data_IF_960360810027
#
_entry.id   IF_960360810027
#
_cell.length_a   1.000
_cell.length_b   1.000
_cell.length_c   1.000
_cell.angle_alpha   90.00
_cell.angle_beta   90.00
_cell.angle_gamma   90.00
#
_symmetry.space_group_name_H-M   'P 1'
#
loop_
_entity.id
_entity.type
_entity.pdbx_description
1 polymer ?
#
# COMPACT_ATOMS: atom_id res chain seq x y z
N UNK A 1 -3.27 -9.03 19.38
CA UNK A 1 -3.37 -8.31 18.08
C UNK A 1 -4.67 -9.34 17.45
N UNK A 2 -6.16 -8.18 16.67
CA UNK A 2 -6.65 -9.52 16.03
C UNK A 2 -6.17 -9.95 14.96
N UNK A 3 -6.94 -11.00 14.66
CA UNK A 3 -6.40 -11.73 13.30
C UNK A 3 -7.60 -12.06 12.91
N UNK A 4 -7.43 -12.33 11.10
CA UNK A 4 -8.65 -12.19 10.30
C UNK A 4 -8.10 -13.17 8.98
N UNK A 5 -8.71 -14.31 8.69
CA UNK A 5 -8.39 -15.26 7.21
C UNK A 5 -8.85 -13.87 6.40
N UNK A 6 -7.72 -14.07 5.19
CA UNK A 6 -7.77 -13.44 4.18
C UNK A 6 -6.88 -13.71 3.34
N UNK A 7 -7.73 -13.72 2.02
CA UNK A 7 -6.54 -13.58 0.48
C UNK A 7 -5.68 -12.57 0.54
N UNK A 8 -4.67 -12.75 0.01
CA UNK A 8 -3.39 -11.79 -0.58
C UNK A 8 -2.94 -12.29 -1.44
N UNK A 9 -3.28 -11.23 -3.29
CA UNK A 9 -2.22 -11.63 -4.05
C UNK A 9 -1.67 -10.23 -4.67
N UNK A 10 -0.54 -10.77 -5.15
CA UNK A 10 0.82 -9.42 -5.41
C UNK A 10 0.01 -9.07 -6.77
N UNK A 11 0.43 -7.97 -6.96
CA UNK A 11 -0.49 -7.66 -8.75
C UNK A 11 0.69 -6.38 -9.15
N UNK A 12 0.98 -5.78 -8.52
CA UNK A 12 2.63 -5.12 -9.12
C UNK A 12 3.72 -6.31 -10.17
N UNK A 13 3.41 -5.86 -11.67
CA UNK A 13 4.04 -6.57 -12.38
C UNK A 13 3.46 -7.80 -12.60
N UNK A 14 2.40 -8.41 -12.53
CA UNK A 14 1.33 -9.66 -13.00
C UNK A 14 0.11 -9.17 -13.22
N UNK A 15 -0.19 -9.75 -14.26
CA UNK A 15 -1.27 -9.88 -15.17
C UNK A 15 -2.26 -10.73 -14.86
N UNK A 16 -3.36 -10.79 -13.21
CA UNK A 16 -4.01 -11.78 -12.89
C UNK A 16 -3.34 -13.45 -12.23
N UNK A 17 -1.79 -13.29 -12.44
CA UNK A 17 -1.81 -14.54 -12.05
C UNK A 17 -0.52 -14.27 -11.34
N UNK A 18 -0.16 -13.73 -10.62
CA UNK A 18 0.51 -13.03 -9.21
C UNK A 18 0.48 -14.45 -8.06
N UNK A 19 1.75 -14.26 -7.36
CA UNK A 19 1.82 -14.83 -6.11
C UNK A 19 0.63 -15.15 -5.11
N UNK A 20 -0.30 -15.46 -4.43
CA UNK A 20 -1.22 -15.25 -3.89
C UNK A 20 -1.05 -16.46 -2.50
N UNK A 21 -1.68 -15.74 -2.17
CA UNK A 21 -1.95 -16.62 0.04
C UNK A 21 -3.18 -16.39 0.28
N UNK A 22 -3.44 -17.41 1.30
CA UNK A 22 -4.67 -17.40 2.19
C UNK A 22 -4.39 -17.23 3.65
N UNK A 23 -3.88 -16.87 4.21
CA UNK A 23 -3.35 -16.46 5.39
C UNK A 23 -4.19 -15.66 6.58
N UNK A 24 -3.44 -15.55 7.64
CA UNK A 24 -4.19 -14.87 8.82
C UNK A 24 -3.09 -13.57 8.92
N UNK A 25 -4.13 -12.56 8.72
CA UNK A 25 -3.58 -11.15 8.83
C UNK A 25 -3.56 -10.91 10.58
N UNK A 26 -2.75 -10.12 11.26
CA UNK A 26 -3.03 -10.03 12.10
C UNK A 26 -3.05 -8.10 11.43
N UNK A 27 -4.00 -7.65 12.58
CA UNK A 27 -4.40 -6.20 12.43
C UNK A 27 -3.79 -5.29 13.69
N UNK A 28 -3.27 -4.20 12.98
CA UNK A 28 -2.80 -3.33 14.22
C UNK A 28 -3.77 -3.14 15.24
N UNK A 29 -3.53 -2.06 16.27
CA UNK A 29 -4.90 -1.64 17.66
C UNK A 29 -6.14 -1.51 16.35
N UNK A 30 -5.35 -0.06 15.45
CA UNK A 30 -6.44 0.71 14.93
C UNK A 30 -7.07 0.23 13.95
N UNK A 31 -6.86 -0.96 13.23
CA UNK A 31 -6.80 -1.65 11.79
C UNK A 31 -6.77 -1.07 10.48
N UNK A 32 -6.03 -0.22 10.29
CA UNK A 32 -5.41 0.34 9.65
C UNK A 32 -4.60 0.01 8.61
N UNK A 33 -3.14 -0.91 9.58
CA UNK A 33 -2.19 -1.45 9.13
C UNK A 33 -2.26 -3.43 9.69
N UNK A 34 -2.42 -4.02 8.74
CA UNK A 34 -2.41 -5.13 8.05
C UNK A 34 -1.00 -5.78 8.33
N UNK A 35 -0.45 -7.48 8.85
CA UNK A 35 0.69 -7.85 8.54
C UNK A 35 0.55 -9.53 8.27
N UNK A 36 1.35 -9.15 7.81
CA UNK A 36 1.66 -10.97 7.15
C UNK A 36 2.82 -10.95 6.75
N UNK A 37 3.72 -12.32 6.93
CA UNK A 37 4.52 -12.55 6.56
C UNK A 37 5.69 -11.62 6.68
N UNK A 38 5.78 -11.30 7.71
CA UNK A 38 7.21 -10.66 8.12
C UNK A 38 6.71 -8.89 7.34
N UNK A 39 5.51 -8.27 6.25
CA UNK A 39 5.31 -7.72 5.64
C UNK A 39 3.81 -6.71 6.26
N UNK A 40 3.88 -5.26 6.00
CA UNK A 40 2.77 -5.09 6.50
C UNK A 40 2.03 -4.01 5.35
N UNK A 41 1.27 -3.77 5.41
CA UNK A 41 0.10 -3.47 4.49
C UNK A 41 -0.69 -2.07 4.86
N UNK A 42 -0.95 -1.36 4.03
CA UNK A 42 -2.18 -0.23 4.19
C UNK A 42 -2.95 0.10 2.66
N UNK A 43 -3.86 0.17 3.46
CA UNK A 43 -5.53 0.50 2.62
C UNK A 43 -4.81 1.58 1.17
N UNK A 44 -4.93 1.40 -0.33
CA UNK A 44 -4.87 2.35 -1.15
C UNK A 44 -6.13 3.42 -1.13
N UNK A 45 -6.88 2.91 -0.57
CA UNK A 45 -8.19 4.20 -0.75
C UNK A 45 -8.86 4.29 -1.83
N UNK A 46 -8.92 3.12 -2.88
CA UNK A 46 -9.24 3.24 -4.08
C UNK A 46 -8.00 4.36 -5.45
N UNK A 47 -6.65 4.47 -4.90
CA UNK A 47 -5.29 4.95 -5.66
C UNK A 47 -4.55 4.15 -6.19
N UNK A 48 -5.17 3.03 -5.89
CA UNK A 48 -4.65 1.70 -7.16
C UNK A 48 -4.64 1.44 -8.29
N UNK A 49 -3.37 1.23 -8.86
CA UNK A 49 -3.70 0.56 -10.31
C UNK A 49 -4.32 -0.13 -10.43
N UNK A 50 -4.22 -1.75 -9.93
CA UNK A 50 -4.42 -3.27 -9.85
C UNK A 50 -4.70 -3.64 -8.50
N UNK A 51 -4.02 -2.65 -7.41
CA UNK A 51 -4.44 -3.15 -5.97
C UNK A 51 -5.23 -2.52 -5.45
N UNK A 52 -6.19 -2.70 -4.10
CA UNK A 52 -6.40 -2.17 -3.22
C UNK A 52 -5.97 -1.93 -1.95
N UNK A 53 -4.65 -2.79 -1.63
CA UNK A 53 -3.58 -2.26 -0.36
C UNK A 53 -1.97 -1.80 -0.89
N UNK A 54 -1.27 -1.15 -0.67
CA UNK A 54 -0.02 -1.35 -1.10
C UNK A 54 1.06 -2.06 0.14
N UNK A 55 2.05 -2.54 0.06
CA UNK A 55 3.66 -2.93 0.97
C UNK A 55 3.79 -1.57 1.27
N UNK A 56 3.99 -1.86 2.77
CA UNK A 56 5.04 -0.09 3.24
C UNK A 56 6.84 -0.18 2.58
N UNK A 57 7.28 -1.35 2.38
CA UNK A 57 8.14 -1.20 2.60
C UNK A 57 8.82 -0.89 0.87
N UNK A 58 8.26 -1.83 -0.19
CA UNK A 58 8.76 -2.00 -1.40
C UNK A 58 7.53 -1.24 -2.35
N UNK A 59 6.49 -0.66 -1.79
CA UNK A 59 5.53 -0.16 -2.51
C UNK A 59 4.48 -0.93 -3.72
N UNK A 60 4.76 -2.10 -3.07
CA UNK A 60 3.85 -3.08 -4.44
C UNK A 60 2.45 -3.00 -4.08
N UNK A 61 1.52 -3.44 -5.26
CA UNK A 61 0.40 -3.40 -4.90
C UNK A 61 0.33 -4.28 -4.58
N UNK A 62 -1.08 -4.66 -3.61
CA UNK A 62 -1.61 -6.12 -3.60
C UNK A 62 -3.22 -5.94 -3.12
N UNK A 63 -3.68 -7.33 -4.01
CA UNK A 63 -5.03 -7.21 -4.00
C UNK A 63 -5.43 -8.36 -2.70
N UNK A 64 -6.02 -7.40 -1.28
CA UNK A 64 -6.35 -7.81 -0.20
C UNK A 64 -7.96 -7.98 -0.17
N UNK A 65 -8.75 -9.27 0.47
CA UNK A 65 -10.18 -9.83 1.05
C UNK A 65 -10.20 -11.02 1.68
N UNK A 66 -11.36 -10.94 2.12
CA UNK A 66 -11.78 -11.99 2.44
C UNK A 66 -11.52 -13.53 1.72
N UNK A 67 -11.32 -14.03 2.25
CA UNK A 67 -12.18 -15.46 1.48
C UNK A 67 -13.43 -15.21 1.09
N UNK A 68 -12.97 -16.36 -0.05
CA UNK A 68 -14.64 -16.80 -0.78
C UNK A 68 -14.99 -18.23 -0.36
N UNK A 69 -16.14 -18.33 0.32
CA UNK A 69 -16.98 -19.93 0.31
C UNK A 69 -16.48 -20.84 -0.59
N UNK A 70 -16.64 -20.09 -2.12
CA UNK A 70 -16.71 -20.87 -2.97
C UNK A 70 -15.58 -21.25 -3.64
N UNK A 71 -13.97 -20.93 -2.87
CA UNK A 71 -12.53 -21.20 -3.83
C UNK A 71 -12.42 -20.25 -5.04
N UNK A 72 -13.17 -19.36 -5.23
CA UNK A 72 -13.05 -18.51 -6.54
C UNK A 72 -12.24 -17.24 -6.37
N UNK A 73 -11.22 -17.29 -5.42
CA UNK A 73 -10.30 -16.44 -4.97
C UNK A 73 -10.08 -15.52 -6.09
N UNK A 74 -9.30 -15.86 -6.77
CA UNK A 74 -8.15 -15.34 -8.23
C UNK A 74 -9.78 -14.63 -9.39
N UNK A 75 -9.30 -13.71 -9.91
CA UNK A 75 -9.61 -13.39 -11.21
C UNK A 75 -10.09 -14.33 -12.26
N UNK A 76 -11.12 -14.08 -12.67
CA UNK A 76 -11.77 -15.37 -13.74
C UNK A 76 -10.74 -15.68 -14.48
N UNK A 77 -9.86 -14.74 -14.55
CA UNK A 77 -8.43 -15.06 -15.77
C UNK A 77 -7.11 -14.89 -15.69
N UNK A 78 -7.76 -15.58 -14.02
CA UNK A 78 -6.49 -15.64 -13.25
C UNK A 78 -6.13 -16.86 -13.10
N UNK A 79 -4.32 -17.42 -13.17
CA UNK A 79 -4.34 -18.28 -12.43
C UNK A 79 -2.78 -18.89 -11.45
N UNK A 80 -2.36 -19.92 -11.23
CA UNK A 80 -0.92 -19.84 -10.50
C UNK A 80 -1.94 -20.47 -9.17
N UNK A 81 -0.87 -21.26 -8.35
CA UNK A 81 -1.00 -22.30 -7.49
C UNK A 81 -0.92 -20.85 -6.20
N UNK A 82 -1.73 -21.91 -5.25
CA UNK A 82 -2.03 -19.96 -4.29
C UNK A 82 -1.35 -21.11 -3.15
N UNK A 83 -0.71 -20.19 -2.23
CA UNK A 83 0.03 -20.94 -1.07
C UNK A 83 -0.99 -20.21 0.33
N UNK A 84 -1.02 -21.88 0.93
CA UNK A 84 -1.98 -21.42 1.99
C UNK A 84 -1.03 -21.74 3.66
N UNK A 85 -0.96 -20.96 4.34
CA UNK A 85 -0.88 -20.69 5.53
C UNK A 85 -1.02 -21.76 6.61
N UNK A 86 0.35 -22.48 7.40
CA UNK A 86 -0.35 -23.66 7.85
C UNK A 86 -1.26 -23.55 9.11
N UNK A 87 -0.90 -22.76 10.09
CA UNK A 87 -1.89 -22.18 10.91
C UNK A 87 -3.23 -21.84 10.80
N UNK A 88 -3.28 -21.22 8.99
CA UNK A 88 -4.74 -20.84 8.70
C UNK A 88 -5.56 -21.97 8.20
N UNK A 89 -5.27 -23.01 8.15
CA UNK A 89 -5.73 -24.06 7.50
C UNK A 89 -7.22 -24.67 8.23
N UNK A 90 -7.43 -24.56 9.78
CA UNK A 90 -8.82 -25.21 10.41
C UNK A 90 -9.51 -23.71 10.08
N UNK A 91 -9.03 -22.38 10.20
CA UNK A 91 -10.33 -21.30 9.90
C UNK A 91 -10.53 -21.49 8.33
N UNK A 92 -9.71 -21.87 7.08
CA UNK A 92 -10.13 -21.86 6.07
C UNK A 92 -11.00 -23.05 5.80
N UNK A 93 -10.64 -24.08 6.43
CA UNK A 93 -12.05 -25.36 6.26
C UNK A 93 -13.27 -24.82 6.60
N UNK A 94 -13.24 -24.24 7.58
CA UNK A 94 -14.08 -24.05 8.39
C UNK A 94 -15.37 -22.50 7.33
N UNK A 95 -14.34 -21.66 6.78
CA UNK A 95 -14.97 -20.55 5.92
C UNK A 95 -15.63 -21.19 5.07
N UNK A 96 -15.09 -22.03 4.04
CA UNK A 96 -15.39 -22.92 3.22
C UNK A 96 -16.23 -23.98 3.47
N UNK A 97 -16.81 -24.41 4.31
CA UNK A 97 -17.69 -25.52 4.80
C UNK A 97 -17.01 -26.40 4.04
N UNK A 98 -15.81 -27.19 4.40
CA UNK A 98 -15.37 -28.56 3.75
C UNK A 98 -14.35 -29.33 4.66
N UNK A 99 -14.45 -30.39 4.98
CA UNK A 99 -14.20 -31.40 6.07
C UNK A 99 -12.37 -31.34 5.94
N UNK A 100 -12.25 -31.67 4.54
CA UNK A 100 -10.71 -31.55 4.43
C UNK A 100 -10.35 -30.80 2.94
N UNK A 101 -8.92 -30.12 3.15
CA UNK A 101 -8.08 -29.84 1.75
C UNK A 101 -8.06 -30.64 0.97
N UNK A 102 -7.93 -29.79 -0.39
CA UNK A 102 -7.80 -30.59 -1.54
C UNK A 102 -5.92 -30.22 -1.27
N UNK A 103 -5.18 -31.52 -1.24
CA UNK A 103 -3.88 -30.57 -1.62
C UNK A 103 -3.23 -30.26 -3.18
N UNK A 104 -4.00 -30.45 -4.01
CA UNK A 104 -3.86 -30.00 -5.22
C UNK A 104 -3.91 -28.71 -5.68
N UNK A 105 -4.71 -27.97 -4.81
CA UNK A 105 -5.02 -26.54 -5.45
C UNK A 105 -4.64 -25.71 -4.52
N UNK A 106 -3.46 -26.00 -3.43
CA UNK A 106 -2.98 -25.27 -2.44
C UNK A 106 -1.04 -25.80 -2.20
N UNK A 107 -0.39 -24.78 -1.84
CA UNK A 107 0.53 -25.14 -1.51
C UNK A 107 1.58 -24.82 -0.35
N UNK A 108 0.96 -25.74 1.10
CA UNK A 108 1.34 -25.27 2.35
C UNK A 108 2.50 -24.50 2.62
N UNK A 109 2.60 -23.45 3.39
CA UNK A 109 3.53 -22.82 3.86
C UNK A 109 3.51 -22.45 5.46
N UNK A 110 4.86 -22.68 5.82
CA UNK A 110 5.22 -21.24 6.92
C UNK A 110 5.20 -19.97 6.96
N UNK A 111 4.70 -19.02 7.56
CA UNK A 111 5.25 -17.48 7.24
C UNK A 111 5.57 -16.97 8.68
N UNK A 112 6.43 -15.90 8.46
CA UNK A 112 7.09 -15.39 9.61
C UNK A 112 5.96 -14.60 10.58
N UNK A 113 6.00 -15.12 11.89
CA UNK A 113 4.31 -14.84 12.57
C UNK A 113 5.10 -13.28 13.51
N UNK A 114 6.46 -12.90 13.39
CA UNK A 114 6.89 -12.26 14.52
C UNK A 114 6.46 -10.90 13.84
N UNK A 115 6.37 -10.10 14.33
CA UNK A 115 5.56 -8.78 13.47
C UNK A 115 6.54 -7.77 13.35
N UNK A 116 6.66 -7.24 12.35
CA UNK A 116 7.79 -6.02 12.02
C UNK A 116 7.80 -5.15 12.97
N UNK A 117 7.45 -4.36 14.09
CA UNK A 117 6.65 -3.31 14.49
C UNK A 117 7.83 -2.40 14.90
N UNK A 118 8.66 -2.92 14.83
CA UNK A 118 9.81 -1.78 15.06
C UNK A 118 10.48 -1.29 13.89
N UNK A 119 10.33 -1.79 12.99
CA UNK A 119 11.01 -1.27 11.36
C UNK A 119 9.91 -0.91 10.74
N UNK A 120 8.07 -1.11 11.14
CA UNK A 120 6.89 -0.06 10.54
C UNK A 120 6.91 0.76 10.89
N UNK A 121 6.87 1.17 12.66
CA UNK A 121 6.36 2.58 13.14
C UNK A 121 7.92 3.20 12.69
N UNK A 122 9.00 2.79 12.82
CA UNK A 122 10.34 3.83 11.86
C UNK A 122 9.78 3.86 10.38
N UNK A 123 8.99 3.81 9.30
CA UNK A 123 9.03 3.45 8.46
C UNK A 123 7.44 4.93 7.87
N UNK A 124 6.44 4.49 9.31
CA UNK A 124 5.24 4.95 9.67
C UNK A 124 6.28 6.40 9.94
N UNK A 125 6.28 6.41 11.03
CA UNK A 125 7.07 7.57 11.82
C UNK A 125 7.84 8.30 10.96
N UNK A 126 8.72 7.64 9.45
CA UNK A 126 9.47 8.54 8.90
C UNK A 126 8.81 8.57 7.45
N UNK A 127 7.45 8.16 7.24
CA UNK A 127 7.10 8.83 6.00
C UNK A 127 6.13 10.22 7.49
N UNK A 128 5.84 10.03 8.08
CA UNK A 128 5.51 10.94 8.92
C UNK A 128 6.96 12.19 9.24
N UNK A 129 7.75 11.95 9.09
CA UNK A 129 9.02 12.41 9.34
C UNK A 129 9.44 12.78 7.78
N UNK A 130 8.68 12.46 6.56
CA UNK A 130 8.51 13.53 5.48
C UNK A 130 7.45 14.89 5.65
N UNK A 131 6.78 14.52 6.32
CA UNK A 131 6.06 15.89 7.04
C UNK A 131 6.67 16.49 7.90
N UNK A 132 7.65 16.69 8.00
CA UNK A 132 9.12 16.88 9.15
C UNK A 132 9.93 17.49 8.05
N UNK A 133 9.15 18.25 7.18
CA UNK A 133 9.31 19.88 8.03
C UNK A 133 8.52 20.56 8.61
N UNK A 134 8.77 21.84 9.13
CA UNK A 134 7.03 22.46 9.99
C UNK A 134 6.39 22.94 9.11
N UNK A 135 6.28 22.85 8.21
CA UNK A 135 4.69 22.42 6.89
C UNK A 135 3.53 22.08 7.18
N UNK A 136 2.61 22.45 6.76
CA UNK A 136 1.50 22.64 7.53
C UNK A 136 0.83 22.24 5.69
N UNK A 137 0.84 20.30 5.39
CA UNK A 137 0.31 20.27 4.27
C UNK A 137 -0.55 20.63 3.06
N UNK A 138 -1.77 21.30 4.44
CA UNK A 138 -2.78 21.78 3.71
C UNK A 138 -2.74 23.05 2.94
N UNK A 139 -1.60 23.62 3.15
CA UNK A 139 -1.45 24.79 2.59
C UNK A 139 -0.73 24.47 1.08
N UNK A 140 -0.86 23.08 0.71
CA UNK A 140 -0.38 22.92 -1.07
C UNK A 140 -2.06 23.34 -2.16
N UNK A 141 -2.70 23.95 -1.16
CA UNK A 141 -4.16 24.15 -2.02
C UNK A 141 -4.00 25.77 -1.67
N UNK A 142 -3.25 26.80 -1.03
CA UNK A 142 -3.12 27.74 -1.17
C UNK A 142 -2.56 29.01 -1.99
N UNK A 143 -2.67 30.21 -2.29
CA UNK A 143 -1.73 30.23 -3.50
C UNK A 143 -0.40 30.57 -3.15
N UNK A 144 0.67 31.08 -3.82
CA UNK A 144 1.83 30.83 -3.62
C UNK A 144 2.72 31.91 -2.64
N UNK A 145 1.80 32.88 -2.98
CA UNK A 145 2.11 34.08 -1.99
C UNK A 145 1.44 34.17 -0.54
N UNK A 146 1.08 33.24 -0.05
CA UNK A 146 0.39 32.99 1.20
C UNK A 146 1.49 32.03 2.12
N UNK A 147 2.18 31.79 1.57
CA UNK A 147 3.51 30.84 2.09
C UNK A 147 4.92 31.03 2.23
N UNK A 148 5.05 30.75 3.27
CA UNK A 148 6.64 30.99 3.27
C UNK A 148 8.19 30.80 2.63
N UNK A 149 9.00 31.16 2.53
CA UNK A 149 9.86 30.42 1.95
C UNK A 149 10.32 29.26 1.77
N UNK A 150 10.48 28.45 2.95
CA UNK A 150 10.63 27.48 3.77
C UNK A 150 9.52 26.22 2.98
N UNK A 151 7.84 26.91 2.93
CA UNK A 151 6.80 26.07 2.32
C UNK A 151 7.36 26.23 1.00
N UNK A 152 7.34 27.16 0.14
CA UNK A 152 8.04 27.37 -1.08
C UNK A 152 9.11 26.39 -1.80
N UNK A 153 10.13 26.24 -0.75
CA UNK A 153 11.07 25.13 -0.91
C UNK A 153 10.18 23.82 -0.87
N UNK A 154 9.92 23.59 0.08
CA UNK A 154 9.41 22.29 0.24
C UNK A 154 8.08 21.80 -0.96
N UNK A 155 7.53 22.28 -1.29
CA UNK A 155 6.61 22.34 -1.95
C UNK A 155 6.72 22.14 -3.42
N UNK A 156 8.34 22.84 -3.97
CA UNK A 156 9.20 22.83 -4.98
C UNK A 156 9.64 21.23 -5.07
N UNK A 157 10.43 20.86 -4.59
CA UNK A 157 10.87 19.72 -4.40
C UNK A 157 9.89 18.43 -4.27
N UNK A 158 8.72 18.78 -3.64
CA UNK A 158 7.58 17.63 -3.35
C UNK A 158 6.90 17.38 -5.02
N UNK A 159 6.62 18.67 -5.85
CA UNK A 159 6.23 18.86 -7.17
C UNK A 159 7.32 18.48 -8.23
N UNK A 160 8.66 18.72 -7.98
CA UNK A 160 9.58 18.17 -8.59
C UNK A 160 9.17 16.64 -8.93
N UNK A 161 9.54 16.05 -7.50
CA UNK A 161 9.41 14.96 -7.58
C UNK A 161 8.25 14.30 -8.45
N UNK A 162 7.06 14.63 -8.29
CA UNK A 162 5.96 13.76 -8.55
C UNK A 162 5.84 14.29 -10.19
N UNK A 163 6.63 15.14 -10.67
CA UNK A 163 6.61 15.85 -12.14
C UNK A 163 7.49 14.14 -12.91
N UNK A 164 8.52 14.47 -11.92
CA UNK A 164 9.20 13.49 -12.71
C UNK A 164 8.65 12.17 -12.53
N UNK A 165 8.46 11.16 -11.42
CA UNK A 165 7.93 10.10 -11.16
C UNK A 165 6.40 9.55 -10.74
N UNK A 166 5.44 10.91 -11.17
CA UNK A 166 4.42 10.80 -10.92
C UNK A 166 3.74 10.06 -12.18
N UNK A 167 2.73 8.78 -11.33
CA UNK A 167 2.49 7.76 -12.28
C UNK A 167 1.56 7.93 -13.38
N UNK A 168 0.76 9.41 -13.38
CA UNK A 168 -0.31 9.53 -14.46
C UNK A 168 0.51 10.68 -15.27
N UNK A 169 0.58 10.70 -16.34
CA UNK A 169 0.84 12.05 -17.62
C UNK A 169 0.29 13.08 -17.03
N UNK A 170 -0.78 13.21 -16.71
CA UNK A 170 -1.80 14.22 -16.73
C UNK A 170 -1.26 14.81 -15.11
N UNK A 171 -0.87 13.77 -14.28
CA UNK A 171 -0.58 14.09 -12.90
C UNK A 171 0.76 14.75 -12.75
N UNK A 172 1.97 14.25 -13.66
CA UNK A 172 2.72 15.09 -13.89
C UNK A 172 2.89 16.07 -14.56
N UNK A 173 2.21 16.14 -15.70
CA UNK A 173 1.46 17.96 -16.22
C UNK A 173 1.22 18.58 -14.86
N UNK A 174 -0.12 18.45 -14.10
CA UNK A 174 -0.03 19.20 -13.08
C UNK A 174 0.75 19.84 -12.34
N UNK A 175 1.57 18.55 -11.84
CA UNK A 175 2.46 18.70 -10.71
C UNK A 175 3.77 20.27 -11.62
N UNK A 176 4.44 19.85 -12.60
CA UNK A 176 5.11 20.72 -13.44
C UNK A 176 4.38 22.18 -13.42
N UNK A 177 3.28 22.12 -13.59
CA UNK A 177 2.31 23.49 -13.24
C UNK A 177 2.30 24.21 -12.56
N UNK A 178 2.41 23.36 -10.99
CA UNK A 178 2.37 24.15 -9.76
C UNK A 178 3.81 24.60 -9.01
N UNK A 179 4.75 23.20 -9.73
CA UNK A 179 6.41 23.49 -8.99
C UNK A 179 7.02 24.81 -9.88
N UNK A 180 5.67 25.30 -11.06
CA UNK A 180 6.67 26.71 -12.11
C UNK A 180 5.95 27.99 -11.20
N UNK A 181 4.41 27.79 -10.43
CA UNK A 181 3.84 28.43 -10.36
C UNK A 181 5.19 29.02 -8.62
N UNK A 182 5.11 27.98 -7.72
CA UNK A 182 6.03 28.14 -6.49
C UNK A 182 7.17 28.83 -7.10
N UNK A 183 8.13 28.81 -8.01
CA UNK A 183 9.13 28.83 -8.42
C UNK A 183 9.24 30.22 -8.55
N UNK A 184 8.24 30.77 -9.58
CA UNK A 184 7.73 32.17 -10.28
C UNK A 184 8.08 32.78 -9.03
N UNK A 185 6.92 32.65 -7.69
CA UNK A 185 6.68 33.57 -6.23
C UNK A 185 8.20 33.73 -5.84
N UNK A 186 8.79 32.48 -5.57
CA UNK A 186 10.23 32.48 -5.00
C UNK A 186 10.89 33.41 -5.56
N UNK A 187 11.60 33.25 -7.17
CA UNK A 187 12.00 34.34 -7.63
C UNK A 187 11.45 36.12 -7.33
N UNK A 188 10.41 35.78 -7.46
CA UNK A 188 9.91 37.39 -7.56
C UNK A 188 9.94 37.79 -5.79
N UNK A 189 10.54 37.38 -4.71
CA UNK A 189 10.44 37.40 -3.33
C UNK A 189 12.27 37.87 -3.22
N UNK A 190 12.99 36.92 -4.20
CA UNK A 190 14.52 37.10 -3.95
C UNK A 190 15.19 38.03 -4.94
N UNK A 191 14.68 38.39 -6.03
CA UNK A 191 14.61 39.45 -7.05
C UNK A 191 14.38 40.80 -6.13
#
# INVERSE_FOLDING_TARGET
MKTVLKYIELKTGFSHNGPAWIGLISLSKSGKTLYFDGKAFQSLQGNGLSGNYYELESGDEYWISGVKKNQHNRHRSGGGSIYLENRSIEEYLKCIDLPNLDLNQYILIDVEEILPLDRIHRIENAIECKDINQINFKKITLQPSAMTLQELNYFIEYYQEDSIRGRFLNGRKYARKQMNLLLLEKERRLG
#
